data_IF_259780002725
#
_entry.id   IF_259780002725
#
_cell.length_a   1.000
_cell.length_b   1.000
_cell.length_c   1.000
_cell.angle_alpha   90.00
_cell.angle_beta   90.00
_cell.angle_gamma   90.00
#
_symmetry.space_group_name_H-M   'P 1'
#
loop_
_entity.id
_entity.type
_entity.pdbx_description
1 polymer ?
#
# COMPACT_ATOMS: atom_id res chain seq x y z
N UNK A 1 -0.78 17.21 6.58
CA UNK A 1 1.06 16.68 6.41
C UNK A 1 1.52 17.45 7.80
N UNK A 2 0.93 18.64 7.90
CA UNK A 2 1.50 19.28 8.85
C UNK A 2 1.26 18.90 10.45
N UNK A 3 0.29 18.22 10.75
CA UNK A 3 0.35 17.53 11.97
C UNK A 3 1.20 16.07 12.03
N UNK A 4 1.41 15.67 11.52
CA UNK A 4 2.60 14.42 11.01
C UNK A 4 3.90 15.25 11.28
N UNK A 5 4.46 16.27 10.84
CA UNK A 5 5.61 17.01 10.76
C UNK A 5 5.65 17.39 12.22
N UNK A 6 4.45 18.07 12.91
CA UNK A 6 4.39 18.37 14.06
C UNK A 6 5.11 17.32 15.47
N UNK A 7 4.32 15.98 14.58
CA UNK A 7 4.81 14.90 15.64
C UNK A 7 6.66 14.25 15.25
N UNK A 8 6.62 15.00 14.37
CA UNK A 8 8.71 14.49 13.70
C UNK A 8 8.34 13.28 13.08
N UNK A 9 7.25 13.06 12.40
CA UNK A 9 7.17 11.76 11.59
C UNK A 9 7.60 11.65 10.56
N UNK A 10 8.47 10.61 10.03
CA UNK A 10 9.15 10.86 8.72
C UNK A 10 7.80 10.38 7.24
N UNK A 11 6.61 9.55 7.58
CA UNK A 11 5.59 9.08 6.87
C UNK A 11 4.36 9.49 7.66
N UNK A 12 3.23 9.31 7.37
CA UNK A 12 1.82 9.49 7.58
C UNK A 12 1.36 8.79 6.28
N UNK A 13 0.70 7.42 7.61
CA UNK A 13 -0.61 6.50 6.28
C UNK A 13 -1.92 6.73 7.13
N UNK A 14 -2.85 6.76 5.93
CA UNK A 14 -4.42 6.78 5.94
C UNK A 14 -4.80 5.92 5.07
N UNK A 15 -6.02 6.29 5.32
CA UNK A 15 -7.19 5.90 3.80
C UNK A 15 -8.44 6.58 3.92
N UNK A 16 -9.75 6.31 4.08
CA UNK A 16 -10.83 7.10 4.06
C UNK A 16 -11.42 7.38 2.57
N UNK A 17 -10.37 7.78 1.67
CA UNK A 17 -11.06 8.29 0.31
C UNK A 17 -10.85 7.75 -1.17
N UNK A 18 -10.77 6.24 -0.17
CA UNK A 18 -10.72 5.11 -1.10
C UNK A 18 -9.84 4.82 -2.84
N UNK A 19 -9.28 6.04 -2.26
CA UNK A 19 -8.13 6.25 -3.90
C UNK A 19 -6.34 5.61 -3.00
N UNK A 20 -5.94 4.71 -3.73
CA UNK A 20 -4.41 4.47 -3.40
C UNK A 20 -3.78 5.89 -3.69
N UNK A 21 -2.49 5.91 -2.99
CA UNK A 21 -1.90 7.70 -3.41
C UNK A 21 -0.52 7.42 -2.50
N UNK A 22 1.06 7.93 -2.98
CA UNK A 22 1.62 8.15 -2.74
C UNK A 22 2.43 9.38 -2.91
N UNK A 23 2.40 10.48 -1.94
CA UNK A 23 2.86 11.44 -2.28
C UNK A 23 3.92 12.24 -1.16
N UNK A 24 5.18 12.24 -1.68
CA UNK A 24 6.29 13.12 -1.22
C UNK A 24 6.00 15.08 -0.90
N UNK A 25 6.51 15.11 0.10
CA UNK A 25 6.20 16.69 0.70
C UNK A 25 7.07 16.80 1.70
N UNK A 26 8.30 17.57 0.88
CA UNK A 26 9.28 17.78 2.40
C UNK A 26 9.72 16.65 2.85
N UNK A 27 9.73 16.60 3.88
CA UNK A 27 10.62 15.76 4.68
C UNK A 27 9.61 14.75 5.57
N UNK A 28 8.28 14.72 4.74
CA UNK A 28 7.07 13.59 4.70
C UNK A 28 7.02 12.78 3.53
N UNK A 29 6.52 11.66 3.57
CA UNK A 29 5.92 11.04 2.57
C UNK A 29 4.66 10.67 3.47
N UNK A 30 3.74 10.69 2.22
CA UNK A 30 2.60 10.77 2.46
C UNK A 30 1.88 8.93 1.67
N UNK A 31 0.90 7.85 2.71
CA UNK A 31 0.43 7.34 1.82
C UNK A 31 -1.31 7.42 2.45
N UNK A 32 -1.56 6.94 1.11
CA UNK A 32 -3.08 6.36 1.63
C UNK A 32 -3.54 4.78 0.90
N UNK A 33 -4.10 4.16 1.66
CA UNK A 33 -3.88 2.98 1.15
C UNK A 33 -5.15 2.35 0.73
N UNK A 34 -6.72 3.58 0.16
CA UNK A 34 -6.98 2.93 -0.82
C UNK A 34 -8.37 2.57 -0.01
N UNK A 35 -8.71 1.65 -1.17
CA UNK A 35 -9.98 0.49 -0.79
C UNK A 35 -10.07 -1.07 -0.66
N UNK A 36 -9.91 -1.58 0.12
CA UNK A 36 -9.82 -3.25 0.56
C UNK A 36 -10.83 -3.52 -0.47
N UNK A 37 -11.66 -3.43 -1.04
CA UNK A 37 -13.10 -3.92 -1.88
C UNK A 37 -12.74 -3.70 -3.28
N UNK A 38 -11.86 -2.44 -3.70
CA UNK A 38 -11.61 -2.32 -5.08
C UNK A 38 -10.58 -2.99 -5.41
N UNK A 39 -10.39 -3.61 -6.85
CA UNK A 39 -9.76 -4.65 -7.16
C UNK A 39 -8.86 -3.68 -8.16
N UNK A 40 -7.33 -3.75 -8.20
CA UNK A 40 -6.45 -4.79 -7.01
C UNK A 40 -6.94 -4.03 -5.90
N UNK A 41 -6.43 -4.42 -4.73
CA UNK A 41 -6.79 -4.06 -3.34
C UNK A 41 -5.12 -3.19 -3.25
N UNK A 42 -4.92 -2.45 -2.11
CA UNK A 42 -3.60 -2.03 -1.95
C UNK A 42 -3.88 -1.90 -0.32
N UNK A 43 -2.13 -2.07 -0.17
CA UNK A 43 -1.86 -1.99 1.06
C UNK A 43 -0.37 -1.70 1.55
N UNK A 44 0.15 -1.14 2.36
CA UNK A 44 1.09 -0.74 3.23
C UNK A 44 2.13 -1.97 3.79
N UNK A 45 3.55 -2.15 3.27
CA UNK A 45 4.53 -2.84 3.93
C UNK A 45 5.42 -1.83 4.74
N UNK A 46 6.02 -2.60 5.56
CA UNK A 46 6.39 -1.53 6.40
C UNK A 46 7.55 -2.72 6.78
N UNK A 47 8.79 -2.93 5.95
CA UNK A 47 10.49 -3.61 6.06
C UNK A 47 10.96 -3.36 7.75
N UNK A 48 12.12 -4.70 8.04
CA UNK A 48 12.63 -4.56 8.85
C UNK A 48 13.47 -3.07 9.42
N UNK A 49 13.81 -2.58 8.59
CA UNK A 49 14.39 -1.14 8.27
C UNK A 49 13.46 -0.13 8.75
N UNK A 50 12.12 0.01 8.70
CA UNK A 50 10.93 1.08 8.92
C UNK A 50 10.82 1.59 7.90
N UNK A 51 11.20 1.14 6.73
CA UNK A 51 10.47 1.97 5.58
C UNK A 51 9.17 1.34 4.94
N UNK A 52 8.33 2.26 4.98
CA UNK A 52 6.61 2.15 4.64
C UNK A 52 7.18 1.78 2.49
N UNK A 53 6.39 0.88 2.14
CA UNK A 53 6.27 1.06 0.62
C UNK A 53 4.57 0.79 0.17
N UNK A 54 3.96 1.65 -0.33
CA UNK A 54 2.51 0.82 -1.12
C UNK A 54 2.61 -0.28 -2.06
N UNK A 55 1.53 -1.43 -2.06
CA UNK A 55 1.72 -1.89 -2.45
C UNK A 55 0.33 -2.28 -3.36
N UNK A 56 0.28 -3.15 -4.76
CA UNK A 56 -1.23 -3.35 -5.04
C UNK A 56 -1.11 -4.91 -4.65
N UNK A 57 -2.07 -5.66 -4.19
CA UNK A 57 -2.52 -6.89 -4.02
C UNK A 57 -2.95 -7.33 -5.71
N UNK A 58 -2.77 -7.94 -6.21
CA UNK A 58 -2.38 -8.53 -7.79
C UNK A 58 -2.66 -10.05 -7.59
N UNK A 59 -3.94 -10.10 -7.58
CA UNK A 59 -4.51 -11.72 -7.87
C UNK A 59 -4.07 -12.67 -9.24
N UNK A 60 -2.77 -12.69 -8.92
CA UNK A 60 -2.78 -13.66 -10.42
C UNK A 60 -3.40 -15.66 -10.04
N UNK A 61 -4.22 -15.56 -10.95
CA UNK A 61 -4.95 -16.50 -10.55
C UNK A 61 -4.01 -17.95 -11.15
N UNK A 62 -3.11 -18.56 -10.02
CA UNK A 62 -2.98 -19.90 -10.14
C UNK A 62 -3.58 -21.17 -11.13
N UNK A 63 -3.64 -20.72 -12.44
CA UNK A 63 -3.97 -22.22 -13.02
C UNK A 63 -3.23 -22.86 -12.92
N UNK A 64 -3.75 -24.02 -12.13
CA UNK A 64 -3.06 -25.32 -11.43
C UNK A 64 -3.72 -26.14 -12.89
N UNK A 65 -3.16 -26.13 -13.61
CA UNK A 65 -3.20 -27.24 -15.00
C UNK A 65 -2.52 -28.87 -14.60
N UNK A 66 -3.61 -29.15 -13.67
CA UNK A 66 -3.73 -30.71 -13.59
C UNK A 66 -3.64 -31.06 -14.86
N UNK A 67 -2.90 -31.01 -15.80
CA UNK A 67 -3.11 -31.88 -17.24
C UNK A 67 -3.15 -33.45 -16.93
N UNK A 68 -4.30 -33.65 -17.18
CA UNK A 68 -4.74 -35.44 -16.70
C UNK A 68 -3.64 -36.16 -17.91
N UNK A 69 -2.81 -36.66 -16.81
CA UNK A 69 -1.86 -38.23 -17.49
C UNK A 69 -3.51 -39.17 -17.65
N UNK A 70 -3.63 -39.01 -19.25
CA UNK A 70 -3.85 -40.18 -19.21
C UNK A 70 -3.05 -40.96 -19.99
#
# INVERSE_FOLDING_TARGET
>A
MDYGRSKGADAVICGHTHLSMKMESDDITYYNTGCWTDMPSTYIVVDEFGNASLREDVYTPNYITEAVAS
#
